data_IF_587614893938
#
_entry.id   IF_587614893938
#
_cell.length_a   1.000
_cell.length_b   1.000
_cell.length_c   1.000
_cell.angle_alpha   90.00
_cell.angle_beta   90.00
_cell.angle_gamma   90.00
#
_symmetry.space_group_name_H-M   'P 1'
#
loop_
_entity.id
_entity.type
_entity.pdbx_description
1 polymer ?
#
# COMPACT_ATOMS: atom_id res chain seq x y z
N UNK A 1 38.62 8.23 20.12
CA UNK A 1 37.28 7.76 19.45
C UNK A 1 36.25 8.32 20.15
N UNK A 2 35.69 9.38 19.97
CA UNK A 2 35.07 9.65 20.88
C UNK A 2 33.60 9.22 20.56
N UNK A 3 33.04 8.05 21.20
CA UNK A 3 31.86 7.96 21.23
C UNK A 3 30.77 8.95 22.00
N UNK A 4 30.43 9.86 20.72
CA UNK A 4 29.21 11.38 21.22
C UNK A 4 28.01 10.49 21.78
N UNK A 5 27.98 10.47 22.93
CA UNK A 5 26.67 10.06 23.39
C UNK A 5 25.92 10.94 23.02
N UNK A 6 24.92 11.02 22.26
CA UNK A 6 23.96 11.73 21.74
C UNK A 6 22.67 11.51 22.67
N UNK A 7 22.56 12.64 23.24
CA UNK A 7 21.43 12.34 24.58
C UNK A 7 20.15 12.31 23.62
N UNK A 8 19.08 11.41 24.42
CA UNK A 8 17.50 11.23 24.27
C UNK A 8 16.88 12.09 24.08
N UNK A 9 17.25 13.27 24.56
CA UNK A 9 16.41 14.61 24.13
C UNK A 9 16.22 15.05 23.06
N UNK A 10 17.29 14.64 21.83
CA UNK A 10 17.46 14.92 20.66
C UNK A 10 16.64 14.00 19.59
N UNK A 11 15.83 12.92 20.42
CA UNK A 11 15.66 12.08 19.06
C UNK A 11 13.92 12.10 19.43
N UNK A 12 13.81 11.80 17.92
CA UNK A 12 11.79 11.75 17.89
C UNK A 12 11.77 10.36 16.98
N UNK A 13 9.93 9.74 17.07
CA UNK A 13 9.68 8.66 16.38
C UNK A 13 8.67 9.60 15.85
N UNK A 14 8.44 9.24 14.16
CA UNK A 14 7.51 9.58 13.22
C UNK A 14 6.27 8.23 13.15
N UNK A 15 5.32 8.13 13.91
CA UNK A 15 4.16 6.85 13.26
C UNK A 15 3.71 7.46 11.89
N UNK A 16 4.18 6.80 11.31
CA UNK A 16 3.30 7.00 9.51
C UNK A 16 1.98 6.33 9.50
N UNK A 17 0.92 6.69 9.57
CA UNK A 17 -0.59 6.15 8.81
C UNK A 17 -0.85 6.17 7.71
N UNK A 18 -1.81 5.44 6.79
CA UNK A 18 -2.31 5.96 5.63
C UNK A 18 -3.15 7.20 5.80
N UNK A 19 -4.00 7.26 6.96
CA UNK A 19 -4.58 8.35 6.77
C UNK A 19 -6.11 7.57 6.16
N UNK A 20 -7.42 8.87 6.68
CA UNK A 20 -8.54 8.04 7.12
C UNK A 20 -9.66 9.51 7.00
N UNK A 21 -10.39 9.21 5.49
CA UNK A 21 -11.78 10.22 6.31
C UNK A 21 -12.48 10.21 7.32
N UNK A 22 -12.03 8.91 8.16
CA UNK A 22 -13.33 8.83 9.30
C UNK A 22 -11.97 8.70 10.27
N UNK A 23 -12.37 9.71 11.01
CA UNK A 23 -11.79 10.01 12.53
C UNK A 23 -11.33 8.80 13.15
N UNK A 24 -11.98 8.61 13.42
CA UNK A 24 -11.91 6.56 14.92
C UNK A 24 -10.43 6.30 14.22
N UNK A 25 -10.05 6.28 12.56
CA UNK A 25 -9.02 5.42 12.44
C UNK A 25 -7.80 5.92 12.39
N UNK A 26 -8.43 8.02 12.35
CA UNK A 26 -6.72 8.26 12.36
C UNK A 26 -6.48 8.57 14.04
N UNK A 27 -7.85 8.71 15.10
CA UNK A 27 -7.71 8.45 16.46
C UNK A 27 -6.63 7.16 16.89
N UNK A 28 -7.01 6.07 15.82
CA UNK A 28 -6.28 5.08 16.61
C UNK A 28 -4.92 4.92 16.53
N UNK A 29 -4.18 5.64 15.13
CA UNK A 29 -2.94 5.79 14.84
C UNK A 29 -2.20 7.15 16.16
N UNK A 30 -3.08 8.04 16.24
CA UNK A 30 -2.26 8.21 17.53
C UNK A 30 -2.24 7.76 18.58
N UNK A 31 -3.47 6.91 18.84
CA UNK A 31 -3.58 6.37 20.27
C UNK A 31 -2.28 5.49 20.32
N UNK A 32 -1.74 4.84 19.09
CA UNK A 32 -0.46 3.98 19.24
C UNK A 32 0.45 4.88 19.00
N UNK A 33 0.50 6.02 19.12
CA UNK A 33 1.90 6.92 18.98
C UNK A 33 1.95 6.86 20.47
N UNK A 34 0.72 7.30 20.77
CA UNK A 34 0.88 8.14 22.14
C UNK A 34 1.45 6.51 23.42
N UNK A 35 0.74 5.42 22.83
CA UNK A 35 1.13 4.00 23.16
C UNK A 35 2.81 4.03 22.79
N UNK A 36 3.36 4.02 22.02
CA UNK A 36 4.66 3.99 22.02
C UNK A 36 5.38 5.02 22.22
N UNK A 37 4.99 6.23 22.46
CA UNK A 37 5.59 7.17 23.18
C UNK A 37 6.01 7.02 24.74
N UNK A 38 5.29 6.38 25.51
CA UNK A 38 4.84 5.94 26.43
C UNK A 38 6.07 4.87 27.05
N UNK A 39 6.10 4.36 25.78
CA UNK A 39 6.72 2.59 26.14
C UNK A 39 8.44 2.82 25.47
N UNK A 40 8.12 4.13 24.98
CA UNK A 40 10.12 4.38 24.50
C UNK A 40 10.59 5.60 25.15
N UNK A 41 9.78 6.06 25.99
CA UNK A 41 10.15 7.29 26.76
C UNK A 41 10.72 8.53 25.90
N UNK A 42 10.33 8.60 24.58
CA UNK A 42 10.95 9.73 23.49
C UNK A 42 9.50 9.93 22.72
N UNK A 43 9.67 11.77 22.04
CA UNK A 43 8.55 11.91 21.32
C UNK A 43 8.01 10.94 20.30
N UNK A 44 6.67 10.87 20.25
CA UNK A 44 6.12 10.08 18.77
C UNK A 44 4.87 11.01 18.52
N UNK A 45 5.36 11.59 17.05
CA UNK A 45 4.00 12.24 16.97
C UNK A 45 3.79 11.00 15.54
N UNK A 46 2.42 11.48 15.35
CA UNK A 46 1.55 10.73 14.12
C UNK A 46 1.96 11.41 12.71
N UNK A 47 1.78 10.87 11.22
CA UNK A 47 1.60 11.52 10.23
C UNK A 47 0.94 10.77 9.33
N UNK A 48 0.48 11.48 7.87
CA UNK A 48 -0.43 10.72 7.00
C UNK A 48 0.20 10.66 5.61
N UNK A 49 0.04 9.49 4.74
CA UNK A 49 0.40 9.35 3.69
C UNK A 49 -0.47 10.53 2.88
N UNK A 50 -1.84 10.61 3.12
CA UNK A 50 -2.97 10.98 2.29
C UNK A 50 -4.56 10.80 3.27
N UNK A 51 -5.24 11.87 2.82
CA UNK A 51 -6.71 11.73 3.64
C UNK A 51 -6.60 12.39 5.24
N UNK A 52 -5.86 12.88 5.94
CA UNK A 52 -5.79 13.48 6.86
C UNK A 52 -4.51 14.25 6.86
N UNK A 53 -4.48 15.21 8.30
CA UNK A 53 -3.41 15.69 8.87
C UNK A 53 -2.44 15.42 9.97
N UNK A 54 -1.13 16.05 10.32
CA UNK A 54 -0.43 16.08 9.32
C UNK A 54 0.22 14.99 8.27
N UNK A 55 0.89 15.98 6.87
CA UNK A 55 1.53 15.23 6.38
C UNK A 55 2.39 14.68 7.01
N UNK A 56 3.18 13.83 6.13
CA UNK A 56 4.72 13.16 6.67
C UNK A 56 5.36 14.28 6.49
N UNK A 57 5.33 15.48 5.46
CA UNK A 57 6.18 16.60 5.45
C UNK A 57 5.85 17.92 6.32
N UNK A 58 4.55 17.63 6.49
CA UNK A 58 4.54 19.16 7.70
C UNK A 58 5.10 18.59 9.32
N UNK A 59 5.02 17.28 9.70
CA UNK A 59 5.30 16.48 10.96
C UNK A 59 6.69 16.66 10.83
N UNK A 60 7.40 16.49 9.62
CA UNK A 60 8.67 16.77 9.25
C UNK A 60 9.18 18.21 9.76
N UNK A 61 8.46 19.04 8.99
CA UNK A 61 9.15 20.53 9.28
C UNK A 61 8.76 20.66 10.55
N UNK A 62 7.61 20.34 11.69
CA UNK A 62 7.29 20.46 12.92
C UNK A 62 8.66 20.03 14.08
N UNK A 63 8.86 18.95 13.84
CA UNK A 63 9.52 18.14 14.81
C UNK A 63 11.36 18.98 14.11
N UNK A 64 11.62 19.02 13.41
CA UNK A 64 12.92 19.89 12.61
C UNK A 64 13.60 20.37 13.62
N UNK A 65 13.10 21.15 14.04
CA UNK A 65 13.49 22.49 15.21
C UNK A 65 14.16 22.20 16.62
N UNK A 66 13.67 20.84 16.90
CA UNK A 66 13.70 20.13 18.42
C UNK A 66 14.20 18.79 18.25
N UNK A 67 14.43 18.38 17.28
CA UNK A 67 15.07 16.82 16.85
C UNK A 67 15.97 16.64 16.14
N UNK A 68 17.01 15.94 16.62
CA UNK A 68 18.51 15.47 15.51
C UNK A 68 18.30 14.30 14.94
N UNK A 69 17.63 13.32 15.36
CA UNK A 69 17.67 12.04 14.93
C UNK A 69 16.22 11.77 15.07
N UNK A 70 15.61 10.86 14.23
CA UNK A 70 14.13 11.25 13.48
C UNK A 70 13.74 9.58 13.22
N UNK A 71 13.31 9.01 13.90
CA UNK A 71 12.68 7.16 13.17
C UNK A 71 11.32 7.32 12.50
N UNK A 72 11.34 7.56 11.34
CA UNK A 72 9.93 7.05 10.38
C UNK A 72 9.52 5.68 10.67
N UNK A 73 8.73 4.85 11.27
CA UNK A 73 7.77 4.16 11.29
C UNK A 73 6.63 3.77 10.38
N UNK A 74 6.72 2.94 9.47
CA UNK A 74 5.06 3.56 8.67
C UNK A 74 4.24 1.99 9.55
N UNK A 75 2.90 2.41 10.20
CA UNK A 75 1.97 1.90 10.75
C UNK A 75 0.91 1.29 9.65
N UNK A 76 1.91 -0.30 9.15
CA UNK A 76 1.13 -1.05 7.65
C UNK A 76 1.70 -2.27 8.40
N UNK A 77 0.27 -3.35 8.18
CA UNK A 77 0.58 -4.66 8.11
C UNK A 77 1.59 -5.24 7.28
N UNK A 78 1.59 -5.11 5.68
CA UNK A 78 2.18 -5.49 5.10
C UNK A 78 2.97 -4.24 3.84
N UNK A 79 4.06 -4.94 3.17
CA UNK A 79 4.60 -3.34 2.75
C UNK A 79 3.94 -3.71 1.24
N UNK A 80 3.20 -2.29 1.05
CA UNK A 80 2.66 -2.24 -0.80
C UNK A 80 3.24 -1.11 -1.19
N UNK A 81 2.31 -0.48 -1.77
CA UNK A 81 3.27 0.54 -2.61
C UNK A 81 3.33 2.03 -2.26
N UNK A 82 2.61 2.54 -1.50
CA UNK A 82 2.66 3.42 -0.45
C UNK A 82 4.12 3.19 0.77
N UNK A 83 4.24 2.21 1.21
CA UNK A 83 5.02 1.76 1.81
C UNK A 83 6.68 1.68 1.16
N UNK A 84 6.30 1.06 0.00
CA UNK A 84 7.63 1.00 -0.54
C UNK A 84 7.59 2.11 -1.19
N UNK A 85 6.89 3.13 -1.27
CA UNK A 85 7.36 4.67 -2.31
C UNK A 85 7.33 5.72 -1.41
N UNK A 86 5.92 5.83 -1.22
CA UNK A 86 5.56 7.20 -1.19
C UNK A 86 6.27 7.59 0.21
N UNK A 87 6.57 6.83 1.66
CA UNK A 87 6.97 7.08 2.93
C UNK A 87 8.75 7.23 2.63
N UNK A 88 9.23 5.92 1.99
CA UNK A 88 10.82 6.67 1.74
C UNK A 88 10.91 7.69 0.85
N UNK A 89 9.88 8.10 -0.23
CA UNK A 89 10.18 9.25 -1.10
C UNK A 89 10.32 10.23 0.22
N UNK A 90 8.93 10.51 1.15
CA UNK A 90 8.95 11.74 1.87
C UNK A 90 10.13 11.71 2.79
N UNK A 91 10.83 10.83 3.79
CA UNK A 91 12.12 11.00 4.16
C UNK A 91 13.03 11.22 3.42
N UNK A 92 13.43 11.04 1.75
CA UNK A 92 14.40 11.22 1.29
C UNK A 92 14.41 12.76 1.23
N UNK A 93 13.20 13.35 0.13
CA UNK A 93 12.97 14.70 0.60
C UNK A 93 13.45 15.88 1.36
N UNK A 94 12.97 14.99 2.71
CA UNK A 94 13.29 15.69 4.07
C UNK A 94 14.73 15.72 4.19
N UNK A 95 15.58 14.26 3.74
CA UNK A 95 17.06 14.28 4.44
C UNK A 95 17.80 15.21 3.46
N UNK A 96 17.16 15.71 1.77
CA UNK A 96 17.91 16.99 1.52
C UNK A 96 17.64 18.41 2.07
N UNK A 97 16.52 18.41 2.87
CA UNK A 97 15.88 20.21 3.59
C UNK A 97 16.44 19.99 4.47
N UNK A 98 17.10 18.88 5.25
CA UNK A 98 17.91 18.80 6.69
C UNK A 98 18.24 18.18 6.76
N UNK A 99 20.16 18.48 6.36
CA UNK A 99 21.07 18.03 6.51
C UNK A 99 22.04 17.98 7.51
N UNK A 100 21.24 18.80 8.68
CA UNK A 100 21.90 19.00 10.25
C UNK A 100 21.12 17.78 10.76
N UNK A 101 19.88 17.01 10.84
CA UNK A 101 19.23 15.68 11.03
C UNK A 101 19.53 14.28 10.44
N UNK A 102 19.75 13.33 11.49
CA UNK A 102 19.48 12.19 10.86
C UNK A 102 18.28 10.95 10.51
N UNK A 103 18.22 11.02 9.73
CA UNK A 103 16.67 9.91 9.48
C UNK A 103 17.13 8.01 8.99
N UNK A 104 16.41 8.08 10.23
CA UNK A 104 16.62 6.30 10.21
C UNK A 104 14.78 6.14 9.88
N UNK A 105 14.75 4.97 9.19
CA UNK A 105 13.74 4.04 8.12
C UNK A 105 13.49 3.05 8.74
N UNK A 106 12.19 3.01 9.18
CA UNK A 106 11.69 1.25 9.99
C UNK A 106 10.72 0.84 8.56
N UNK A 107 11.11 -0.34 9.34
CA UNK A 107 9.79 -1.64 8.11
C UNK A 107 8.99 -1.36 8.72
N UNK A 108 7.90 -1.68 7.92
CA UNK A 108 6.20 -2.15 8.50
C UNK A 108 5.72 -3.18 9.78
N UNK A 109 5.11 -3.41 9.78
CA UNK A 109 4.78 -3.92 11.35
C UNK A 109 5.03 -6.02 10.94
N UNK A 110 4.90 -6.25 9.56
CA UNK A 110 5.17 -7.49 9.11
C UNK A 110 4.65 -8.49 9.96
N UNK A 111 5.50 -9.63 9.88
CA UNK A 111 5.69 -11.18 10.63
C UNK A 111 5.94 -10.75 11.39
N UNK A 112 5.82 -10.99 12.92
CA UNK A 112 6.49 -11.05 14.11
C UNK A 112 5.57 -11.93 15.06
N UNK A 113 5.95 -12.04 15.92
CA UNK A 113 5.57 -13.35 16.98
C UNK A 113 4.54 -13.09 17.73
N UNK A 114 4.94 -11.68 18.01
CA UNK A 114 3.87 -10.51 18.93
C UNK A 114 1.89 -10.73 18.00
N UNK A 115 2.53 -10.63 16.43
CA UNK A 115 1.24 -10.85 16.11
C UNK A 115 0.65 -11.94 16.20
N UNK A 116 1.74 -12.85 15.95
CA UNK A 116 0.87 -14.27 15.72
C UNK A 116 0.08 -14.75 17.29
N UNK A 117 1.06 -14.36 18.45
CA UNK A 117 0.34 -14.42 19.46
C UNK A 117 -1.65 -13.69 19.77
N UNK A 118 -1.03 -12.30 18.94
CA UNK A 118 -2.07 -11.40 18.84
C UNK A 118 -3.51 -12.12 18.70
N UNK A 119 -2.89 -12.51 17.22
CA UNK A 119 -3.93 -14.19 16.60
C UNK A 119 -4.49 -14.97 16.99
N UNK A 120 -4.01 -15.46 17.05
CA UNK A 120 -3.79 -17.13 18.65
C UNK A 120 -5.28 -16.54 19.38
N UNK A 121 -4.56 -15.28 20.76
CA UNK A 121 -5.52 -14.56 21.47
C UNK A 121 -7.11 -14.60 20.72
N UNK A 122 -6.72 -13.60 19.47
CA UNK A 122 -8.29 -13.28 18.70
C UNK A 122 -9.20 -14.68 18.61
N UNK A 123 -8.33 -15.40 18.70
CA UNK A 123 -9.14 -17.29 17.94
C UNK A 123 -9.34 -17.62 19.10
N UNK A 124 -9.05 -17.66 20.36
CA UNK A 124 -9.62 -17.87 21.71
C UNK A 124 -10.62 -17.43 21.66
N UNK A 125 -11.04 -15.84 22.00
CA UNK A 125 -12.37 -15.22 22.34
C UNK A 125 -12.89 -15.68 21.21
N UNK A 126 -13.00 -16.11 19.96
CA UNK A 126 -14.24 -16.24 19.70
C UNK A 126 -14.68 -18.21 19.64
N UNK A 127 -13.49 -18.50 19.77
CA UNK A 127 -13.83 -19.65 20.46
C UNK A 127 -14.56 -20.31 22.11
N UNK A 128 -14.34 -19.27 22.71
CA UNK A 128 -15.40 -19.21 24.02
C UNK A 128 -16.07 -18.64 23.96
N UNK A 129 -16.08 -17.90 22.51
CA UNK A 129 -17.68 -16.87 22.56
C UNK A 129 -18.68 -18.32 21.50
N UNK A 130 -18.08 -19.06 20.54
CA UNK A 130 -18.86 -20.22 20.30
C UNK A 130 -19.42 -21.19 20.75
N UNK A 131 -18.72 -21.72 22.41
CA UNK A 131 -18.48 -22.44 23.40
C UNK A 131 -17.52 -23.85 22.84
N UNK A 132 -16.75 -23.73 21.88
CA UNK A 132 -15.77 -24.46 21.30
C UNK A 132 -14.37 -24.72 21.83
N UNK A 133 -13.71 -26.10 21.88
CA UNK A 133 -12.46 -25.98 22.41
C UNK A 133 -11.49 -26.72 21.02
N UNK A 134 -10.20 -25.71 20.69
CA UNK A 134 -9.15 -26.77 19.98
C UNK A 134 -8.71 -27.52 20.45
N UNK A 135 -8.57 -28.96 19.89
CA UNK A 135 -8.20 -30.14 20.59
C UNK A 135 -9.18 -30.75 20.68
N UNK A 136 -10.18 -30.59 21.57
CA UNK A 136 -11.22 -31.58 21.53
C UNK A 136 -12.28 -31.56 19.80
N UNK A 137 -12.46 -30.00 19.66
CA UNK A 137 -13.16 -29.71 18.37
C UNK A 137 -12.58 -29.49 17.09
N UNK A 138 -13.29 -29.81 15.86
CA UNK A 138 -12.52 -29.44 14.80
C UNK A 138 -12.30 -28.39 14.18
N UNK A 139 -11.81 -27.44 14.65
CA UNK A 139 -11.95 -25.86 14.66
C UNK A 139 -10.81 -25.56 13.44
N UNK A 140 -11.37 -24.75 12.52
CA UNK A 140 -10.94 -24.12 11.33
C UNK A 140 -11.00 -22.78 11.57
N UNK A 141 -9.71 -22.28 10.96
CA UNK A 141 -9.41 -20.87 11.09
C UNK A 141 -9.27 -20.32 9.64
N UNK A 142 -10.09 -19.13 9.58
CA UNK A 142 -9.78 -18.14 7.90
C UNK A 142 -9.09 -16.95 8.79
N UNK A 143 -7.81 -16.36 7.94
CA UNK A 143 -7.32 -15.04 8.24
C UNK A 143 -7.94 -14.57 6.74
N UNK A 144 -8.06 -13.36 7.27
CA UNK A 144 -8.98 -12.94 5.97
C UNK A 144 -8.18 -11.39 6.09
N UNK A 145 -7.24 -10.92 4.69
CA UNK A 145 -6.54 -9.59 4.75
C UNK A 145 -7.33 -8.64 3.82
N UNK A 146 -6.84 -7.75 3.33
CA UNK A 146 -7.78 -6.76 2.74
C UNK A 146 -7.56 -7.22 1.22
N UNK A 147 -6.18 -7.94 0.97
CA UNK A 147 -5.60 -8.03 -0.47
C UNK A 147 -4.64 -6.82 -1.37
N UNK A 148 -4.00 -7.54 -1.99
CA UNK A 148 -2.56 -6.36 -2.41
C UNK A 148 -2.42 -6.27 -3.94
N UNK A 149 -2.68 -5.36 -5.07
CA UNK A 149 -2.27 -5.68 -6.52
C UNK A 149 -0.32 -6.00 -5.94
N UNK A 150 -0.08 -6.11 -4.92
CA UNK A 150 1.23 -6.47 -4.70
C UNK A 150 1.55 -7.85 -4.32
N UNK A 151 1.46 -8.65 -5.07
CA UNK A 151 2.11 -10.05 -4.21
C UNK A 151 2.90 -10.64 -2.97
N UNK A 152 3.97 -9.47 -2.99
CA UNK A 152 4.76 -9.73 -1.45
C UNK A 152 4.04 -9.76 -0.68
N UNK A 153 2.55 -8.67 -0.31
CA UNK A 153 2.06 -8.35 0.57
C UNK A 153 1.08 -9.75 0.68
N UNK A 154 0.70 -9.90 -0.38
CA UNK A 154 -0.50 -11.35 -0.47
C UNK A 154 0.14 -12.53 0.18
N UNK A 155 1.80 -12.76 -0.21
CA UNK A 155 2.59 -13.56 0.24
C UNK A 155 3.12 -13.66 1.74
N UNK A 156 3.01 -12.57 2.15
CA UNK A 156 3.12 -12.46 3.78
C UNK A 156 1.64 -12.62 4.22
N UNK A 157 0.77 -12.70 3.82
CA UNK A 157 -0.47 -13.01 4.51
C UNK A 157 -0.16 -14.31 4.01
N UNK A 158 0.15 -15.37 3.34
CA UNK A 158 0.09 -16.38 3.49
C UNK A 158 1.07 -17.33 4.26
N UNK A 159 2.30 -16.49 4.27
CA UNK A 159 3.19 -17.15 5.40
C UNK A 159 2.63 -16.48 7.00
N UNK A 160 2.19 -15.98 7.14
CA UNK A 160 1.62 -15.65 8.49
C UNK A 160 0.65 -16.30 8.68
N UNK A 161 -0.60 -16.82 7.87
CA UNK A 161 -1.66 -18.03 8.16
C UNK A 161 -0.24 -19.46 8.49
N UNK A 162 0.44 -19.74 7.39
CA UNK A 162 0.89 -20.86 7.94
C UNK A 162 1.41 -20.98 9.32
N UNK A 163 2.41 -19.49 9.94
CA UNK A 163 2.76 -19.72 11.26
C UNK A 163 1.77 -19.70 12.48
N UNK A 164 0.63 -19.05 12.11
CA UNK A 164 -0.41 -19.43 12.89
C UNK A 164 -1.13 -21.02 13.34
N UNK A 165 -0.84 -21.90 11.69
CA UNK A 165 -1.12 -22.89 12.02
C UNK A 165 -0.44 -23.83 12.82
N UNK A 166 1.01 -23.68 12.86
CA UNK A 166 2.14 -24.22 13.68
C UNK A 166 1.74 -23.95 15.23
N UNK A 167 1.85 -25.94 15.64
CA UNK A 167 1.48 -26.09 17.09
C UNK A 167 0.08 -25.52 17.70
N UNK A 168 -0.71 -25.66 16.65
CA UNK A 168 -1.68 -25.11 18.04
C UNK A 168 -3.23 -25.49 17.78
N UNK A 169 -2.55 -26.93 17.10
CA UNK A 169 -4.04 -27.84 16.93
C UNK A 169 -5.13 -27.49 16.14
N UNK A 170 -4.94 -26.02 15.15
CA UNK A 170 -6.03 -26.17 14.28
C UNK A 170 -6.36 -27.17 13.58
N UNK A 171 -7.52 -27.73 12.86
CA UNK A 171 -7.40 -28.90 11.93
C UNK A 171 -7.24 -28.19 10.57
N UNK A 172 -7.31 -26.47 10.49
CA UNK A 172 -6.64 -25.92 9.20
C UNK A 172 -6.73 -24.09 9.66
N UNK A 173 -5.76 -23.79 8.72
CA UNK A 173 -5.68 -22.51 8.70
C UNK A 173 -5.90 -22.07 7.31
N UNK A 174 -6.48 -21.67 6.77
CA UNK A 174 -6.43 -20.67 5.05
C UNK A 174 -6.17 -19.24 5.52
N UNK A 175 -5.32 -18.32 4.21
CA UNK A 175 -5.40 -17.15 4.20
C UNK A 175 -6.56 -17.07 2.67
N UNK A 176 -7.08 -15.57 3.00
CA UNK A 176 -8.09 -15.16 1.96
C UNK A 176 -8.36 -13.79 2.13
N UNK A 177 -9.07 -13.16 1.38
CA UNK A 177 -9.38 -11.57 1.19
C UNK A 177 -10.29 -11.18 0.89
N UNK A 178 -10.20 -10.08 1.50
CA UNK A 178 -12.51 -9.12 0.87
C UNK A 178 -11.95 -8.51 -0.14
N UNK A 179 -11.07 -8.40 -0.75
CA UNK A 179 -10.91 -7.16 -2.02
C UNK A 179 -9.50 -7.97 -2.94
N UNK A 180 -9.67 -6.95 -3.80
CA UNK A 180 -8.43 -6.71 -4.71
C UNK A 180 -7.56 -8.15 -5.81
N UNK A 181 -7.84 -9.02 -4.62
CA UNK A 181 -6.85 -10.71 -5.05
C UNK A 181 -8.05 -11.62 -4.53
N UNK A 182 -7.37 -13.20 -4.72
CA UNK A 182 -8.17 -14.15 -4.71
C UNK A 182 -7.27 -14.94 -3.81
N UNK A 183 -7.52 -16.20 -3.59
CA UNK A 183 -8.60 -16.52 -3.03
C UNK A 183 -9.67 -15.72 -2.46
N UNK A 184 -10.96 -15.60 -2.57
CA UNK A 184 -12.05 -14.85 -1.90
C UNK A 184 -12.45 -14.90 -0.84
N UNK A 185 -13.04 -14.26 0.33
CA UNK A 185 -14.04 -15.03 1.93
C UNK A 185 -14.48 -15.79 1.46
N UNK A 186 -15.70 -15.73 0.67
CA UNK A 186 -16.72 -16.31 0.29
C UNK A 186 -16.67 -17.98 0.03
N UNK A 187 -15.27 -17.92 -1.15
CA UNK A 187 -14.97 -19.11 -2.11
C UNK A 187 -14.01 -19.73 -0.86
N UNK A 188 -13.32 -19.22 0.25
CA UNK A 188 -12.54 -20.09 0.88
C UNK A 188 -13.51 -20.73 2.39
N UNK A 189 -14.69 -19.89 2.78
CA UNK A 189 -15.25 -20.25 3.93
C UNK A 189 -16.37 -21.95 2.88
N UNK A 190 -17.23 -21.50 1.71
CA UNK A 190 -17.50 -22.16 0.96
C UNK A 190 -16.67 -23.68 0.78
N UNK A 191 -15.20 -23.53 0.63
CA UNK A 191 -14.35 -24.64 0.65
C UNK A 191 -14.18 -25.37 1.75
N UNK A 192 -13.41 -24.53 3.05
CA UNK A 192 -13.84 -25.09 4.41
C UNK A 192 -15.06 -26.06 4.71
N UNK A 193 -15.86 -25.31 4.71
CA UNK A 193 -17.34 -26.15 5.13
C UNK A 193 -17.65 -27.33 4.26
N UNK A 194 -16.62 -27.51 3.57
CA UNK A 194 -16.93 -28.82 2.68
C UNK A 194 -16.14 -30.29 3.66
N UNK A 195 -14.93 -29.65 4.57
CA UNK A 195 -14.03 -30.45 5.45
C UNK A 195 -15.41 -31.02 6.74
N UNK A 196 -16.27 -29.72 7.08
CA UNK A 196 -17.57 -30.28 7.97
C UNK A 196 -16.86 -30.08 9.43
N UNK A 197 -15.82 -28.82 9.67
CA UNK A 197 -15.25 -28.12 11.19
C UNK A 197 -16.54 -28.21 12.18
N UNK A 198 -16.26 -28.80 13.18
CA UNK A 198 -17.53 -28.23 14.24
C UNK A 198 -17.39 -26.76 14.06
N UNK A 199 -16.33 -25.84 14.33
CA UNK A 199 -16.21 -24.29 14.52
C UNK A 199 -15.32 -23.73 13.00
N UNK A 200 -15.94 -22.70 12.43
CA UNK A 200 -15.33 -21.75 11.89
C UNK A 200 -14.96 -20.41 12.31
N UNK A 201 -13.46 -20.17 12.30
CA UNK A 201 -13.00 -18.94 13.15
C UNK A 201 -12.31 -17.84 12.43
N UNK A 202 -13.62 -17.05 11.90
CA UNK A 202 -12.49 -15.52 10.87
C UNK A 202 -11.77 -14.99 11.92
N UNK A 203 -11.00 -14.25 11.04
CA UNK A 203 -9.92 -13.18 11.51
C UNK A 203 -10.09 -12.31 10.47
N UNK A 204 -9.92 -10.92 10.98
CA UNK A 204 -10.24 -9.79 9.80
C UNK A 204 -8.41 -9.52 9.85
N UNK A 205 -7.77 -9.59 9.64
CA UNK A 205 -6.59 -9.20 9.66
C UNK A 205 -6.45 -7.80 9.02
N UNK A 206 -7.11 -6.47 10.12
CA UNK A 206 -6.99 -5.02 9.76
C UNK A 206 -6.54 -4.81 11.05
N UNK A 207 -6.07 -3.44 11.11
CA UNK A 207 -5.62 -2.64 11.68
C UNK A 207 -7.36 -1.80 12.73
N UNK A 208 -7.94 -1.40 11.29
CA UNK A 208 -8.75 -0.22 12.56
C UNK A 208 -9.72 -1.81 12.16
N UNK A 209 -11.94 -0.66 13.12
CA UNK A 209 -12.66 -1.14 12.69
C UNK A 209 -13.37 -0.17 11.30
N UNK A 210 -13.34 -0.86 10.55
CA UNK A 210 -13.62 -0.30 9.12
C UNK A 210 -14.56 -0.94 8.50
N UNK A 211 -14.89 -0.26 6.95
CA UNK A 211 -16.21 -0.88 6.50
C UNK A 211 -15.58 -2.48 6.31
N UNK A 212 -14.38 -2.27 5.80
CA UNK A 212 -14.01 -3.87 5.10
C UNK A 212 -14.10 -4.73 6.41
N UNK A 213 -13.66 -4.58 7.45
CA UNK A 213 -13.93 -5.40 8.95
C UNK A 213 -15.26 -5.79 9.24
N UNK A 214 -16.38 -4.79 9.22
CA UNK A 214 -17.70 -5.19 8.93
C UNK A 214 -18.12 -6.01 8.07
N UNK A 215 -17.93 -6.01 6.66
CA UNK A 215 -17.77 -6.34 5.68
C UNK A 215 -18.01 -7.99 5.64
N UNK A 216 -16.53 -8.49 6.70
CA UNK A 216 -15.81 -9.76 7.13
C UNK A 216 -16.74 -10.29 7.86
N UNK A 217 -16.95 -9.73 8.96
CA UNK A 217 -18.43 -10.06 9.97
C UNK A 217 -19.87 -10.24 9.51
N UNK A 218 -20.14 -9.74 8.32
CA UNK A 218 -21.18 -9.68 8.06
C UNK A 218 -21.46 -10.92 7.16
N UNK A 219 -20.38 -11.12 6.21
CA UNK A 219 -20.27 -12.99 5.33
C UNK A 219 -19.76 -13.99 6.01
N UNK A 220 -19.56 -13.61 7.36
CA UNK A 220 -19.04 -14.79 8.52
C UNK A 220 -20.56 -15.16 9.10
N UNK A 221 -21.27 -14.29 9.60
CA UNK A 221 -22.47 -14.47 10.03
C UNK A 221 -23.30 -15.16 8.97
N UNK A 222 -23.60 -14.54 7.56
CA UNK A 222 -24.08 -15.13 6.28
C UNK A 222 -23.96 -16.39 6.01
N UNK A 223 -22.39 -17.06 6.18
CA UNK A 223 -21.96 -18.64 6.07
C UNK A 223 -22.79 -19.20 7.02
N UNK A 224 -22.69 -18.42 8.64
CA UNK A 224 -23.11 -19.41 9.62
C UNK A 224 -24.62 -19.49 9.48
N UNK A 225 -25.32 -18.86 8.29
CA UNK A 225 -26.74 -19.32 8.39
C UNK A 225 -26.87 -20.21 7.21
N UNK A 226 -26.00 -20.43 6.12
CA UNK A 226 -26.29 -20.84 5.02
C UNK A 226 -25.58 -22.40 5.27
N UNK A 227 -24.88 -22.72 6.49
CA UNK A 227 -24.51 -24.20 6.84
C UNK A 227 -24.38 -24.09 8.49
N UNK A 228 -25.53 -24.50 8.59
CA UNK A 228 -26.35 -24.78 10.04
C UNK A 228 -25.39 -26.22 10.87
N UNK A 229 -25.10 -26.18 10.00
CA UNK A 229 -23.69 -27.73 10.42
C UNK A 229 -22.30 -27.27 11.35
N UNK A 230 -22.36 -25.98 10.49
CA UNK A 230 -20.67 -25.33 10.92
C UNK A 230 -20.87 -24.13 12.14
N UNK A 231 -20.71 -23.94 13.43
CA UNK A 231 -20.34 -22.76 14.30
C UNK A 231 -19.59 -22.33 13.67
N UNK A 232 -20.01 -20.92 13.42
CA UNK A 232 -18.60 -19.64 13.03
C UNK A 232 -18.94 -18.62 13.39
N UNK A 233 -17.98 -17.78 13.44
CA UNK A 233 -17.66 -16.46 14.04
C UNK A 233 -16.77 -15.39 13.88
N UNK A 234 -16.64 -15.09 14.00
CA UNK A 234 -15.18 -13.59 13.29
C UNK A 234 -14.99 -12.64 14.86
N UNK A 235 -13.78 -12.40 14.75
CA UNK A 235 -13.08 -11.79 15.69
C UNK A 235 -13.03 -10.07 15.21
N UNK A 236 -12.81 -9.34 16.27
CA UNK A 236 -13.02 -8.12 15.58
C UNK A 236 -11.20 -7.69 15.37
N UNK A 237 -10.67 -6.61 14.63
CA UNK A 237 -9.71 -5.95 14.01
C UNK A 237 -8.57 -6.17 15.12
N UNK A 238 -7.52 -5.94 14.81
CA UNK A 238 -6.51 -6.13 15.96
C UNK A 238 -6.13 -5.08 16.42
N UNK A 239 -6.80 -3.57 16.15
CA UNK A 239 -7.19 -2.90 16.61
C UNK A 239 -6.19 -1.65 17.22
N UNK A 240 -5.80 -1.54 18.93
CA UNK A 240 -4.61 -0.80 19.48
C UNK A 240 -3.68 -1.52 20.72
N UNK A 241 -3.48 -2.74 20.31
CA UNK A 241 -2.92 -4.25 21.29
C UNK A 241 -2.01 -3.67 21.64
N UNK A 242 -1.34 -3.66 22.91
CA UNK A 242 -0.36 -3.19 23.10
C UNK A 242 1.38 -4.19 22.85
N UNK A 243 0.81 -5.49 22.32
CA UNK A 243 1.82 -5.82 21.40
C UNK A 243 2.27 -5.17 19.97
N UNK A 244 1.13 -4.79 19.24
CA UNK A 244 1.26 -3.84 18.31
C UNK A 244 2.09 -2.51 18.59
N UNK A 245 2.38 -2.32 19.85
CA UNK A 245 3.58 -1.27 20.25
C UNK A 245 4.85 -1.98 20.67
N UNK A 246 4.83 -3.50 21.04
CA UNK A 246 6.03 -4.00 21.37
C UNK A 246 6.32 -3.98 19.69
N UNK A 247 5.22 -4.59 18.67
CA UNK A 247 6.39 -4.65 17.45
C UNK A 247 6.82 -3.57 16.73
N UNK A 248 6.10 -1.82 17.13
CA UNK A 248 6.59 -0.70 16.85
C UNK A 248 8.09 -0.86 17.46
N UNK A 249 7.97 -0.75 18.81
CA UNK A 249 9.17 -0.60 19.24
C UNK A 249 10.60 -0.94 18.64
N UNK A 250 10.58 -2.62 18.42
CA UNK A 250 10.98 -3.09 17.58
C UNK A 250 11.60 -3.15 16.64
N UNK A 251 10.61 -2.28 15.51
CA UNK A 251 10.32 -1.62 14.05
C UNK A 251 11.74 -0.10 14.46
N UNK A 252 11.47 0.39 15.52
CA UNK A 252 12.15 1.65 15.76
C UNK A 252 13.77 1.43 16.05
N UNK A 253 14.01 -0.07 17.26
CA UNK A 253 14.93 -0.49 17.23
C UNK A 253 16.08 -0.77 16.25
N UNK A 254 15.28 -1.49 15.12
CA UNK A 254 15.99 -2.24 14.23
C UNK A 254 16.65 -0.97 13.22
N UNK A 255 15.58 0.41 13.30
CA UNK A 255 15.80 1.28 12.28
C UNK A 255 17.32 1.55 12.54
N UNK A 256 17.22 2.08 14.00
CA UNK A 256 18.28 2.59 14.72
C UNK A 256 19.42 2.06 14.42
N UNK A 257 19.61 0.71 14.42
CA UNK A 257 20.52 -0.27 14.55
C UNK A 257 20.79 -0.72 13.10
N UNK A 258 20.25 -0.10 12.21
CA UNK A 258 20.63 -0.16 11.05
C UNK A 258 20.80 -1.83 10.65
N UNK A 259 19.92 -2.29 11.26
CA UNK A 259 19.50 -3.85 10.62
C UNK A 259 18.47 -3.96 10.35
N UNK A 260 17.46 -3.41 9.95
CA UNK A 260 16.25 -3.33 9.08
C UNK A 260 16.62 -4.07 7.48
N UNK A 261 16.19 -5.03 7.73
CA UNK A 261 15.82 -6.06 6.81
C UNK A 261 14.88 -6.39 5.89
N UNK A 262 14.24 -5.47 4.72
CA UNK A 262 13.02 -5.23 4.36
C UNK A 262 13.26 -5.92 3.21
N UNK A 263 11.99 -6.81 2.94
CA UNK A 263 12.38 -7.62 1.47
C UNK A 263 12.23 -6.89 0.72
N UNK A 264 11.46 -5.32 0.47
CA UNK A 264 10.70 -4.92 -0.74
C UNK A 264 12.44 -3.99 -1.19
N UNK A 265 13.71 -4.38 -1.08
CA UNK A 265 15.19 -3.95 -1.20
C UNK A 265 15.64 -5.11 -2.48
N UNK A 266 14.59 -6.03 -2.43
CA UNK A 266 14.87 -7.11 -3.70
C UNK A 266 13.88 -7.63 -4.23
N UNK A 267 12.64 -6.99 -3.94
CA UNK A 267 11.65 -7.22 -4.49
C UNK A 267 11.40 -6.78 -6.14
N UNK A 268 11.11 -7.90 -7.01
CA UNK A 268 11.39 -7.40 -8.12
C UNK A 268 10.03 -6.35 -8.78
N UNK A 269 8.91 -6.32 -7.74
CA UNK A 269 7.43 -4.84 -7.99
C UNK A 269 7.37 -3.87 -7.09
N UNK A 270 9.19 -3.50 -6.84
CA UNK A 270 9.53 -2.50 -6.17
C UNK A 270 9.84 -1.67 -7.63
N UNK A 271 8.57 -0.65 -7.92
CA UNK A 271 8.71 0.01 -9.23
C UNK A 271 9.66 1.19 -8.84
N UNK A 272 10.99 0.84 -10.17
CA UNK A 272 11.48 1.29 -10.56
C UNK A 272 11.33 2.99 -11.07
N UNK A 273 11.38 3.84 -10.70
CA UNK A 273 10.84 5.59 -11.21
C UNK A 273 11.32 5.43 -12.63
N UNK A 274 10.72 4.80 -13.77
CA UNK A 274 10.77 4.74 -15.14
C UNK A 274 11.11 6.31 -15.48
N UNK A 275 12.09 6.37 -16.31
CA UNK A 275 12.68 8.02 -16.67
C UNK A 275 13.78 8.28 -15.58
N UNK A 276 14.04 8.07 -14.37
CA UNK A 276 15.01 8.75 -13.18
C UNK A 276 15.39 7.29 -13.30
N UNK A 277 15.95 6.73 -13.87
CA UNK A 277 17.10 5.45 -13.88
C UNK A 277 19.03 6.01 -13.66
N UNK A 278 19.20 7.14 -14.73
CA UNK A 278 19.93 7.99 -14.73
C UNK A 278 20.46 8.77 -13.36
N UNK A 279 19.53 9.11 -12.44
CA UNK A 279 19.01 10.00 -11.28
C UNK A 279 19.43 9.67 -9.85
N UNK A 280 19.07 7.84 -9.91
CA UNK A 280 19.30 7.39 -8.26
C UNK A 280 18.08 7.69 -7.52
N UNK A 281 17.02 8.28 -8.49
CA UNK A 281 15.68 8.23 -7.30
C UNK A 281 16.03 9.78 -6.20
N UNK A 282 16.58 11.24 -7.38
CA UNK A 282 17.53 11.99 -6.93
C UNK A 282 16.61 12.88 -6.69
N UNK A 283 16.96 13.60 -5.21
CA UNK A 283 15.43 15.26 -4.89
C UNK A 283 15.17 15.93 -6.17
N UNK A 284 15.88 15.80 -7.35
CA UNK A 284 14.96 16.27 -8.33
C UNK A 284 13.60 15.13 -9.03
N UNK A 285 13.64 14.33 -8.93
CA UNK A 285 12.52 13.22 -9.46
C UNK A 285 11.64 13.34 -8.20
N UNK A 286 11.87 13.53 -7.46
CA UNK A 286 11.24 13.16 -5.53
C UNK A 286 10.25 14.90 -5.92
N UNK A 287 10.85 16.02 -6.05
CA UNK A 287 10.24 17.11 -6.02
C UNK A 287 9.20 17.78 -6.86
N UNK A 288 9.46 16.83 -8.28
CA UNK A 288 8.42 17.32 -9.53
C UNK A 288 7.22 16.22 -9.21
N UNK A 289 7.95 14.91 -8.17
CA UNK A 289 6.65 14.15 -7.97
C UNK A 289 5.49 15.53 -6.53
N UNK A 290 6.53 15.45 -5.71
CA UNK A 290 5.50 16.63 -4.46
C UNK A 290 5.16 17.77 -5.17
N UNK A 291 5.83 18.35 -6.10
CA UNK A 291 4.87 19.61 -6.36
C UNK A 291 4.27 19.51 -7.61
N UNK A 292 3.86 18.23 -8.15
CA UNK A 292 2.57 17.72 -8.93
C UNK A 292 1.45 17.27 -7.69
N UNK A 293 1.74 16.25 -6.63
CA UNK A 293 0.77 16.49 -5.64
C UNK A 293 0.49 17.80 -4.89
N UNK A 294 1.12 18.67 -5.04
CA UNK A 294 0.73 20.39 -4.25
C UNK A 294 0.00 20.55 -5.30
N UNK A 295 0.13 20.90 -6.57
CA UNK A 295 -0.63 21.24 -7.66
C UNK A 295 -2.06 20.72 -7.55
N UNK A 296 -2.20 18.93 -7.43
CA UNK A 296 -3.52 18.94 -7.22
C UNK A 296 -4.04 18.74 -5.41
N UNK A 297 -3.18 19.21 -4.63
CA UNK A 297 -4.44 19.31 -3.51
C UNK A 297 -4.73 20.64 -3.24
N UNK A 298 -4.43 21.82 -4.40
CA UNK A 298 -4.86 22.62 -4.02
C UNK A 298 -6.17 23.26 -4.82
N UNK A 299 -6.32 22.09 -5.41
CA UNK A 299 -7.56 21.96 -6.23
C UNK A 299 -9.16 22.08 -5.29
N UNK A 300 -8.91 23.13 -4.56
CA UNK A 300 -10.58 23.31 -3.28
C UNK A 300 -11.56 23.50 -4.06
N UNK A 301 -11.66 23.52 -5.36
CA UNK A 301 -12.81 23.62 -6.30
C UNK A 301 -13.58 22.56 -6.70
N UNK A 302 -13.44 21.28 -6.21
CA UNK A 302 -13.56 20.00 -6.54
C UNK A 302 -15.36 19.51 -6.07
N UNK A 303 -16.30 19.85 -5.88
CA UNK A 303 -17.29 19.44 -5.83
C UNK A 303 -17.48 18.19 -4.50
N UNK A 304 -18.58 17.67 -3.86
CA UNK A 304 -18.72 16.99 -2.67
C UNK A 304 -17.96 15.50 -3.13
N UNK A 305 -17.62 15.66 -4.59
CA UNK A 305 -16.41 13.89 -4.85
C UNK A 305 -15.30 14.13 -4.96
N UNK A 306 -14.16 14.11 -4.67
CA UNK A 306 -12.97 14.75 -5.28
C UNK A 306 -12.35 13.63 -5.68
N UNK A 307 -12.87 12.58 -6.34
CA UNK A 307 -12.60 10.83 -7.32
C UNK A 307 -13.01 11.55 -8.51
N UNK A 308 -14.24 12.68 -8.96
CA UNK A 308 -14.67 12.79 -10.05
C UNK A 308 -13.86 13.72 -10.24
N UNK A 309 -13.21 13.87 -11.34
CA UNK A 309 -12.74 14.85 -12.22
C UNK A 309 -13.33 14.80 -13.84
N UNK A 310 -13.54 15.92 -14.40
CA UNK A 310 -14.13 16.05 -15.57
C UNK A 310 -13.50 15.33 -16.37
N UNK A 311 -13.90 14.19 -17.19
CA UNK A 311 -13.50 13.17 -18.13
C UNK A 311 -12.62 13.82 -19.43
N UNK A 312 -11.23 14.02 -19.14
CA UNK A 312 -11.22 14.24 -20.26
C UNK A 312 -11.20 13.90 -21.72
N UNK A 313 -11.49 14.57 -22.66
CA UNK A 313 -11.79 14.40 -24.22
C UNK A 313 -10.87 12.88 -24.70
N UNK A 314 -9.20 12.99 -24.21
CA UNK A 314 -9.07 11.55 -24.37
C UNK A 314 -8.44 11.35 -23.40
N UNK A 315 -8.02 9.82 -23.39
CA UNK A 315 -7.21 9.64 -22.69
C UNK A 315 -6.62 8.67 -23.19
N UNK A 316 -5.00 8.91 -22.73
CA UNK A 316 -3.78 7.99 -23.64
C UNK A 316 -2.81 7.02 -22.53
N UNK A 317 -3.15 5.81 -22.32
CA UNK A 317 -2.46 4.39 -21.62
C UNK A 317 -1.32 4.19 -22.05
N UNK A 318 0.13 4.49 -21.83
CA UNK A 318 1.45 4.31 -22.52
C UNK A 318 1.71 2.40 -21.20
N UNK A 319 1.93 1.71 -21.67
CA UNK A 319 2.33 0.37 -21.40
C UNK A 319 3.79 0.65 -20.87
N UNK A 320 4.04 0.64 -19.54
CA UNK A 320 5.25 0.92 -19.28
C UNK A 320 6.03 -0.66 -18.53
N UNK A 321 5.12 -1.73 -18.85
CA UNK A 321 6.06 -3.00 -17.88
C UNK A 321 6.64 -3.91 -19.09
N UNK A 322 7.58 -4.29 -18.10
CA UNK A 322 9.23 -4.74 -18.43
C UNK A 322 9.49 -4.93 -20.04
N UNK A 323 9.07 -5.09 -20.54
CA UNK A 323 9.19 -5.21 -21.92
C UNK A 323 8.98 -4.35 -22.82
N UNK A 324 8.11 -3.63 -22.50
CA UNK A 324 7.62 -2.11 -23.09
C UNK A 324 8.90 -1.30 -22.02
N UNK A 325 9.19 -0.97 -20.84
CA UNK A 325 10.19 -0.87 -20.57
C UNK A 325 11.53 -0.67 -21.76
N UNK A 326 11.50 -1.88 -21.45
CA UNK A 326 13.45 -2.30 -21.98
C UNK A 326 13.37 -1.62 -23.56
N UNK A 327 12.08 -1.65 -24.02
CA UNK A 327 11.77 -1.01 -25.40
C UNK A 327 11.87 0.79 -25.44
N UNK A 328 12.28 1.46 -24.12
CA UNK A 328 12.23 2.59 -24.64
C UNK A 328 10.60 3.63 -23.67
N UNK A 329 9.80 2.52 -23.56
CA UNK A 329 8.25 3.57 -22.87
C UNK A 329 8.21 4.72 -22.18
N UNK A 330 9.38 4.44 -21.40
CA UNK A 330 9.62 5.56 -20.39
C UNK A 330 9.59 7.00 -21.28
N UNK A 331 10.99 6.84 -22.46
CA UNK A 331 11.24 8.34 -22.73
C UNK A 331 9.88 8.49 -23.46
N UNK A 332 8.78 7.84 -24.52
CA UNK A 332 7.93 7.92 -24.93
C UNK A 332 6.89 8.05 -23.70
N UNK A 333 6.87 7.96 -23.07
CA UNK A 333 5.10 8.69 -22.21
C UNK A 333 5.71 10.02 -21.82
N UNK A 334 6.77 10.25 -21.33
CA UNK A 334 7.62 11.83 -20.70
C UNK A 334 7.44 12.67 -22.38
N UNK A 335 8.03 11.56 -23.14
CA UNK A 335 7.66 13.41 -24.65
C UNK A 335 6.28 13.55 -24.77
N UNK A 336 5.17 12.17 -24.86
CA UNK A 336 3.64 12.59 -24.95
C UNK A 336 3.14 13.40 -23.84
N UNK A 337 3.48 13.34 -22.93
CA UNK A 337 3.12 14.48 -21.88
C UNK A 337 3.34 15.55 -22.18
N UNK A 338 4.65 16.05 -22.58
CA UNK A 338 5.46 17.55 -22.42
C UNK A 338 4.61 17.81 -23.89
N UNK A 339 4.46 17.14 -24.94
CA UNK A 339 3.81 17.19 -26.57
C UNK A 339 2.57 17.72 -25.83
N UNK A 340 1.35 16.73 -25.70
CA UNK A 340 0.52 16.88 -24.38
C UNK A 340 -0.53 18.12 -24.38
N UNK A 341 1.12 18.84 -22.87
CA UNK A 341 0.99 20.04 -22.09
C UNK A 341 1.14 21.16 -23.08
N UNK A 342 2.15 21.28 -24.54
CA UNK A 342 2.64 22.41 -25.20
C UNK A 342 1.23 22.60 -25.82
N UNK A 343 0.03 21.75 -25.98
CA UNK A 343 -0.55 21.79 -27.07
C UNK A 343 -2.28 22.51 -26.66
N UNK A 344 -2.18 23.73 -26.64
CA UNK A 344 -3.78 24.35 -26.07
C UNK A 344 -4.97 23.97 -26.63
N UNK A 345 -4.74 23.29 -27.61
CA UNK A 345 -5.91 22.67 -28.58
C UNK A 345 -6.14 21.29 -27.60
N UNK A 346 -5.63 20.03 -27.14
CA UNK A 346 -5.38 18.99 -26.37
C UNK A 346 -6.13 18.67 -25.02
N UNK A 347 -7.07 18.67 -24.86
CA UNK A 347 -7.95 17.82 -23.98
C UNK A 347 -7.71 16.24 -23.44
N UNK A 348 -6.43 16.33 -23.10
CA UNK A 348 -5.68 14.76 -23.34
C UNK A 348 -5.07 14.32 -21.63
N UNK A 349 -5.36 13.36 -21.15
CA UNK A 349 -4.63 12.99 -19.81
C UNK A 349 -3.73 11.83 -19.98
N UNK A 350 -2.28 12.01 -20.47
CA UNK A 350 -1.54 10.95 -20.63
C UNK A 350 -1.02 9.87 -18.91
N UNK A 351 -1.61 9.40 -19.06
CA UNK A 351 -0.99 7.87 -17.91
C UNK A 351 -0.53 7.10 -18.36
N UNK A 352 0.45 6.32 -17.32
CA UNK A 352 0.94 4.90 -17.08
C UNK A 352 0.18 4.24 -16.81
N UNK A 353 0.32 3.24 -17.90
CA UNK A 353 -0.14 1.91 -17.21
C UNK A 353 0.39 0.45 -17.39
N UNK A 354 0.20 -0.55 -16.72
CA UNK A 354 0.60 -1.92 -16.32
C UNK A 354 0.58 -2.25 -17.80
N UNK A 355 0.36 -3.96 -17.85
CA UNK A 355 0.92 -4.55 -18.92
C UNK A 355 -0.38 -4.33 -19.59
N UNK A 356 -0.12 -3.97 -20.91
CA UNK A 356 -1.41 -4.20 -21.79
C UNK A 356 -1.39 -5.21 -22.88
N UNK A 357 -0.64 -6.14 -22.62
CA UNK A 357 -0.86 -7.64 -22.90
C UNK A 357 -0.16 -8.20 -24.20
N UNK A 358 0.29 -6.62 -25.32
CA UNK A 358 0.70 -7.19 -26.17
C UNK A 358 2.68 -6.98 -26.37
N UNK A 359 3.09 -8.26 -24.97
CA UNK A 359 4.30 -8.17 -25.24
C UNK A 359 4.92 -8.62 -26.84
N UNK A 360 6.15 -7.93 -27.37
CA UNK A 360 6.69 -8.15 -28.02
C UNK A 360 6.90 -7.38 -29.59
N UNK A 361 5.67 -6.22 -29.08
CA UNK A 361 5.29 -5.27 -30.48
C UNK A 361 5.19 -4.05 -29.67
N UNK A 362 5.92 -3.95 -28.25
CA UNK A 362 5.81 -2.67 -27.57
C UNK A 362 7.25 -1.61 -28.14
N UNK A 363 7.02 -0.67 -27.67
CA UNK A 363 5.93 0.11 -26.47
C UNK A 363 4.72 0.86 -27.21
N UNK A 364 3.85 -0.24 -26.53
CA UNK A 364 2.40 0.30 -26.74
C UNK A 364 1.42 1.32 -25.94
N UNK A 365 0.97 2.12 -26.70
CA UNK A 365 0.33 3.38 -26.35
C UNK A 365 -1.05 3.30 -27.10
N UNK A 366 -2.43 2.73 -26.04
CA UNK A 366 -3.86 2.95 -26.30
C UNK A 366 -4.28 4.20 -26.19
N UNK A 367 -5.29 4.73 -26.88
CA UNK A 367 -5.63 5.89 -26.62
C UNK A 367 -7.29 5.92 -26.92
N UNK A 368 -8.15 6.62 -26.14
CA UNK A 368 -9.20 6.30 -25.17
C UNK A 368 -10.54 7.58 -25.23
N UNK A 369 -11.43 7.49 -25.94
CA UNK A 369 -12.43 6.89 -26.04
C UNK A 369 -12.48 6.10 -27.85
N UNK A 370 -11.01 6.28 -28.56
CA UNK A 370 -11.42 6.10 -29.86
C UNK A 370 -10.62 4.63 -30.57
N UNK A 371 -10.56 3.97 -29.20
CA UNK A 371 -9.84 2.70 -28.88
C UNK A 371 -8.85 2.55 -29.85
N UNK A 372 -7.92 3.08 -30.30
CA UNK A 372 -6.78 2.67 -31.23
C UNK A 372 -5.62 2.15 -30.19
N UNK A 373 -5.16 1.27 -30.67
CA UNK A 373 -3.49 1.12 -29.78
C UNK A 373 -2.24 0.69 -31.00
N UNK A 374 -1.47 1.50 -30.77
CA UNK A 374 -0.25 1.65 -31.47
C UNK A 374 0.78 0.82 -30.50
N UNK A 375 1.69 0.15 -31.49
CA UNK A 375 2.48 -0.72 -30.83
C UNK A 375 4.10 0.06 -31.96
N UNK A 376 5.34 -0.61 -31.36
CA UNK A 376 6.55 -0.34 -31.59
C UNK A 376 6.44 0.92 -31.43
N UNK A 377 6.09 2.26 -30.59
CA UNK A 377 6.16 3.63 -30.40
C UNK A 377 6.88 3.95 -30.43
N UNK A 378 8.31 4.80 -30.78
CA UNK A 378 9.08 5.37 -30.45
C UNK A 378 9.35 6.79 -30.16
N UNK A 379 9.87 7.63 -29.38
CA UNK A 379 10.20 8.76 -29.09
C UNK A 379 10.00 9.51 -30.36
N UNK A 380 9.80 9.68 -31.51
CA UNK A 380 10.07 10.64 -32.64
C UNK A 380 8.53 10.21 -33.33
N UNK A 381 7.91 9.02 -33.23
CA UNK A 381 6.43 9.27 -33.30
C UNK A 381 5.47 9.54 -32.47
N UNK A 382 5.79 10.27 -31.21
CA UNK A 382 5.16 10.88 -30.26
C UNK A 382 4.66 12.08 -30.72
N UNK A 383 5.20 12.74 -31.70
CA UNK A 383 4.67 14.37 -31.50
C UNK A 383 3.57 13.76 -33.01
N UNK A 384 3.71 13.10 -34.10
CA UNK A 384 2.62 12.63 -34.75
C UNK A 384 1.92 12.14 -34.29
N UNK A 385 1.71 11.43 -33.27
CA UNK A 385 0.80 10.76 -32.06
C UNK A 385 -0.47 12.03 -31.79
N UNK A 386 0.26 12.70 -31.06
CA UNK A 386 0.18 13.96 -30.26
C UNK A 386 -0.66 15.32 -32.09
N UNK A 387 0.45 15.37 -32.54
CA UNK A 387 -0.49 16.43 -33.69
C UNK A 387 -1.47 16.22 -34.31
N UNK A 388 -1.09 14.73 -35.44
CA UNK A 388 -2.16 14.05 -36.16
C UNK A 388 -3.79 13.69 -35.46
N UNK A 389 -3.29 12.48 -34.62
CA UNK A 389 -4.32 12.20 -33.41
C UNK A 389 -5.43 12.56 -32.78
N UNK A 390 -4.50 12.81 -31.41
CA UNK A 390 -4.84 13.92 -29.98
C UNK A 390 -5.34 15.01 -30.83
N UNK A 391 -4.81 15.63 -31.47
CA UNK A 391 -5.41 17.49 -31.88
C UNK A 391 -6.50 17.06 -33.13
N UNK A 392 -6.13 15.79 -33.90
CA UNK A 392 -6.86 16.44 -35.27
C UNK A 392 -8.25 15.04 -35.80
N UNK A 393 -8.24 14.46 -34.69
CA UNK A 393 -8.67 12.80 -35.05
C UNK A 393 -8.20 12.05 -35.95
N UNK A 394 -7.19 12.60 -36.41
CA UNK A 394 -6.49 11.39 -37.70
C UNK A 394 -5.36 10.40 -37.48
N UNK A 395 -6.24 9.03 -36.72
CA UNK A 395 -5.16 7.73 -36.93
C UNK A 395 -3.99 7.77 -37.75
N UNK A 396 -3.11 7.36 -36.84
CA UNK A 396 -1.41 7.21 -37.67
C UNK A 396 -1.16 6.10 -38.08
N UNK A 397 -2.16 5.35 -39.21
CA UNK A 397 -2.17 4.38 -39.91
C UNK A 397 -0.80 2.92 -39.61
N UNK A 398 0.17 4.28 -39.74
CA UNK A 398 1.31 2.90 -40.20
C UNK A 398 2.08 2.53 -38.77
N UNK A 399 1.08 3.32 -37.41
CA UNK A 399 1.29 2.66 -36.13
C UNK A 399 0.59 2.18 -35.39
N UNK A 400 -0.58 1.74 -36.42
CA UNK A 400 -1.70 0.82 -35.99
C UNK A 400 -1.33 -0.72 -35.33
N UNK A 401 -0.96 -1.10 -34.15
CA UNK A 401 -1.30 -2.50 -33.75
C UNK A 401 -2.68 -3.40 -33.33
N UNK A 402 -3.70 -2.46 -32.81
CA UNK A 402 -5.13 -2.84 -32.91
C UNK A 402 -5.99 -1.83 -32.75
N UNK A 403 -7.23 -1.83 -33.63
CA UNK A 403 -8.27 -1.45 -33.28
C UNK A 403 -9.63 -2.06 -32.28
N UNK A 404 -10.14 -1.79 -31.51
CA UNK A 404 -11.00 -2.77 -30.87
C UNK A 404 -12.46 -1.90 -31.04
#
# INVERSE_FOLDING_TARGET
MHTEQTSLDDDAVLLVGHGSRREKSNEQVRTLASKLERHLSLPVDAAYIELAEPSIADAIETLAPTCRSLTVVPLSLFAASHVKNDVPMAVQVARTKHDDMTFHFGSHLGIHPSIVDLLDERVRGVEADLGVERGDDDVAVVLCARGSSDPDSNGDVHKLARLLYEGREFTRVESTFIGVTSPRLEETLHTVAKDRPDAVVVLPYMLGDGVLTQRIIDKTETFGGEYPYVTAGASGPLGTDDRLVDVLADRCREARSGSVEMSCDTCKYKVELSGYEDDHGGARAMLRSLVHQAEHADRSDVGDDPHVHDAPGKHVAVCTNQTCAASGAATVLEQLRQQARKSDDCDVHVSRSSCLGQCGDGPIVAVYPDSIWYGGVTPDDTERIVSSHLERDRIVSDLVHQSL
#
